data_IF_760533696040
#
_entry.id   IF_760533696040
#
_cell.length_a   1.000
_cell.length_b   1.000
_cell.length_c   1.000
_cell.angle_alpha   90.00
_cell.angle_beta   90.00
_cell.angle_gamma   90.00
#
_symmetry.space_group_name_H-M   'P 1'
#
loop_
_entity.id
_entity.type
_entity.pdbx_description
1 polymer ?
#
# COMPACT_ATOMS: atom_id res chain seq x y z
N UNK A 1 -5.87 27.26 9.46
CA UNK A 1 -6.53 26.57 8.96
C UNK A 1 -5.55 25.40 7.82
N UNK A 2 -6.00 24.27 8.20
CA UNK A 2 -5.60 23.22 7.83
C UNK A 2 -6.29 21.98 6.17
N UNK A 3 -5.80 22.35 4.99
CA UNK A 3 -6.11 21.90 3.40
C UNK A 3 -5.95 20.49 3.38
N UNK A 4 -6.51 19.79 3.00
CA UNK A 4 -6.32 18.46 2.29
C UNK A 4 -6.45 18.33 1.00
N UNK A 5 -5.31 17.61 0.13
CA UNK A 5 -5.44 17.94 -1.22
C UNK A 5 -5.30 16.37 -1.65
N UNK A 6 -5.94 15.95 -2.63
CA UNK A 6 -5.39 14.32 -3.62
C UNK A 6 -4.62 15.01 -4.27
N UNK A 7 -3.69 14.21 -4.41
CA UNK A 7 -2.47 14.47 -5.54
C UNK A 7 -2.96 12.81 -6.21
N UNK A 8 -3.64 13.03 -7.83
CA UNK A 8 -3.87 11.90 -8.49
C UNK A 8 -2.31 11.38 -8.98
N UNK A 9 -2.24 10.30 -9.11
CA UNK A 9 -0.79 9.83 -9.81
C UNK A 9 -1.17 9.73 -11.63
N UNK A 10 -0.23 10.06 -12.15
CA UNK A 10 -0.55 9.24 -13.49
C UNK A 10 -0.89 8.51 -13.43
N UNK A 11 -2.32 7.82 -14.51
CA UNK A 11 -2.31 6.76 -15.63
C UNK A 11 -3.23 5.35 -14.78
N UNK A 12 -3.05 5.58 -13.60
CA UNK A 12 -3.44 4.38 -12.81
C UNK A 12 -4.26 4.60 -11.76
N UNK A 13 -5.50 4.00 -11.83
CA UNK A 13 -6.56 3.79 -10.88
C UNK A 13 -5.65 3.44 -9.08
N UNK A 14 -6.13 4.01 -8.40
CA UNK A 14 -5.56 3.64 -7.07
C UNK A 14 -4.20 4.78 -6.68
N UNK A 15 -3.67 5.46 -7.71
CA UNK A 15 -2.67 5.84 -7.14
C UNK A 15 -2.89 7.33 -6.85
N UNK A 16 -3.16 7.65 -5.54
CA UNK A 16 -4.04 8.98 -4.88
C UNK A 16 -2.79 8.93 -3.70
N UNK A 17 -2.23 10.12 -3.92
CA UNK A 17 -1.30 10.77 -2.32
C UNK A 17 -2.10 12.13 -1.54
N UNK A 18 -2.57 11.30 -0.41
CA UNK A 18 -2.98 12.54 0.57
C UNK A 18 -1.92 13.18 1.20
N UNK A 19 -1.95 14.72 0.82
CA UNK A 19 -1.23 15.56 1.25
C UNK A 19 -1.82 16.86 1.93
N UNK A 20 -1.34 16.65 3.24
CA UNK A 20 -1.93 17.80 4.18
C UNK A 20 -1.07 19.47 4.13
N UNK A 21 -1.57 20.49 3.70
CA UNK A 21 -1.20 21.66 3.65
C UNK A 21 -1.30 22.67 4.69
N UNK A 22 -0.40 23.68 5.41
CA UNK A 22 -0.92 24.08 6.26
C UNK A 22 -0.71 25.60 6.20
N UNK A 23 -1.68 26.61 5.78
CA UNK A 23 -1.27 28.42 5.69
C UNK A 23 -0.29 28.94 6.64
N UNK A 24 -0.12 28.21 8.09
CA UNK A 24 0.68 28.73 8.64
C UNK A 24 1.87 27.66 9.01
N UNK A 25 3.30 27.77 8.93
CA UNK A 25 4.06 26.76 9.68
C UNK A 25 3.32 26.11 10.76
N UNK A 26 3.67 24.29 11.08
CA UNK A 26 3.97 24.15 12.61
C UNK A 26 5.31 23.82 12.74
N UNK A 27 5.44 24.44 14.05
CA UNK A 27 7.12 23.79 14.64
C UNK A 27 6.74 22.29 15.52
N UNK A 28 7.27 21.63 14.52
CA UNK A 28 7.53 20.21 15.11
C UNK A 28 8.98 19.59 15.08
N UNK A 29 8.88 18.55 16.09
CA UNK A 29 10.23 17.99 16.45
C UNK A 29 10.85 17.01 15.33
N UNK A 30 11.91 17.19 14.79
CA UNK A 30 12.49 16.10 14.05
C UNK A 30 13.44 15.38 15.18
N UNK A 31 12.81 13.97 15.69
CA UNK A 31 13.55 12.86 16.46
C UNK A 31 14.46 12.43 15.79
N UNK A 32 14.60 12.44 14.05
CA UNK A 32 16.14 11.88 13.56
C UNK A 32 17.39 13.10 13.33
N UNK A 33 16.76 14.15 13.62
CA UNK A 33 17.82 15.06 13.70
C UNK A 33 18.37 15.95 14.66
N UNK A 34 17.04 15.40 15.90
CA UNK A 34 16.57 15.97 17.24
C UNK A 34 16.69 17.80 17.27
N UNK A 35 16.36 18.19 16.39
CA UNK A 35 15.78 19.49 16.11
C UNK A 35 14.56 19.98 15.90
N UNK A 36 14.34 20.83 16.42
CA UNK A 36 12.48 21.99 15.79
C UNK A 36 12.69 22.54 14.33
N UNK A 37 11.43 22.33 13.34
CA UNK A 37 11.63 22.82 12.31
C UNK A 37 10.20 22.87 12.09
N UNK A 38 10.10 24.20 10.91
CA UNK A 38 8.38 24.59 10.58
C UNK A 38 8.13 24.16 9.63
N UNK A 39 7.46 22.87 9.44
CA UNK A 39 6.38 22.32 8.55
C UNK A 39 5.05 23.26 8.22
N UNK A 40 5.26 22.62 6.88
CA UNK A 40 4.14 23.68 6.00
C UNK A 40 3.35 22.40 5.11
N UNK A 41 4.21 21.29 4.96
CA UNK A 41 3.18 20.45 4.47
C UNK A 41 3.66 18.90 4.64
N UNK A 42 2.78 17.72 5.49
CA UNK A 42 2.98 16.61 5.22
C UNK A 42 2.25 15.39 4.41
N UNK A 43 2.87 14.39 4.16
CA UNK A 43 2.86 13.44 3.38
C UNK A 43 2.05 12.36 4.62
N UNK A 44 0.48 12.59 4.74
CA UNK A 44 -0.11 11.92 5.99
C UNK A 44 -0.44 10.02 5.50
N UNK A 45 -1.06 9.65 3.98
CA UNK A 45 -0.93 8.44 3.57
C UNK A 45 -1.17 8.63 2.14
N UNK A 46 -1.20 7.25 1.50
CA UNK A 46 -1.37 6.76 -0.01
C UNK A 46 -2.73 5.87 0.17
N UNK A 47 -3.27 6.35 -0.50
CA UNK A 47 -4.20 5.57 -0.59
C UNK A 47 -3.97 4.55 -2.29
N UNK A 48 -3.62 3.50 -1.82
CA UNK A 48 -3.01 2.49 -3.14
C UNK A 48 -3.81 1.53 -2.64
N UNK A 49 -4.12 0.87 -4.33
CA UNK A 49 -4.64 -0.76 -4.34
C UNK A 49 -3.39 -1.43 -4.87
N UNK A 50 -4.24 -2.80 -4.50
CA UNK A 50 -2.63 -3.48 -3.91
C UNK A 50 -2.01 -3.90 -5.23
N UNK A 51 -2.19 -3.65 -6.81
CA UNK A 51 -1.24 -3.42 -7.89
C UNK A 51 -0.35 -2.57 -7.66
N UNK A 52 -0.56 -1.34 -6.67
CA UNK A 52 0.20 0.09 -6.63
C UNK A 52 1.16 -0.30 -5.75
N UNK A 53 0.91 -1.18 -4.87
CA UNK A 53 1.51 -1.55 -3.97
C UNK A 53 2.67 -1.82 -4.31
N UNK A 54 2.77 -2.80 -5.43
CA UNK A 54 4.29 -3.20 -5.95
C UNK A 54 4.67 -2.44 -6.11
N UNK A 55 4.62 -1.13 -7.07
CA UNK A 55 5.16 0.18 -7.97
C UNK A 55 6.07 1.02 -6.47
N UNK A 56 5.16 1.42 -5.71
CA UNK A 56 5.71 1.59 -4.24
C UNK A 56 6.80 1.29 -3.16
N UNK A 57 6.38 0.28 -2.85
CA UNK A 57 7.15 -0.70 -1.95
C UNK A 57 8.33 -1.82 -2.36
N UNK A 58 8.24 -1.56 -4.25
CA UNK A 58 9.05 -2.29 -4.90
C UNK A 58 8.94 -3.47 -4.75
N UNK A 59 8.04 -4.28 -4.38
CA UNK A 59 7.01 -5.50 -3.88
C UNK A 59 6.41 -5.69 -5.24
N UNK A 60 6.87 -7.42 -5.31
CA UNK A 60 6.44 -8.17 -6.78
C UNK A 60 4.94 -8.62 -6.33
N UNK A 61 4.53 -7.62 -7.11
CA UNK A 61 2.59 -7.94 -7.17
C UNK A 61 2.81 -9.01 -8.09
N UNK A 62 3.41 -9.88 -8.35
CA UNK A 62 3.33 -10.93 -9.53
C UNK A 62 4.02 -11.74 -9.43
N UNK A 63 3.71 -13.33 -9.96
CA UNK A 63 4.71 -14.38 -9.65
C UNK A 63 4.49 -15.18 -8.16
N UNK A 64 5.32 -16.14 -7.30
CA UNK A 64 5.17 -17.05 -6.95
C UNK A 64 4.39 -16.22 -5.38
N UNK A 65 5.54 -15.36 -4.54
CA UNK A 65 5.20 -14.34 -3.54
C UNK A 65 4.38 -12.93 -3.54
N UNK A 66 3.15 -12.82 -3.93
CA UNK A 66 2.59 -11.97 -4.48
C UNK A 66 2.01 -11.41 -3.11
N UNK A 67 1.40 -12.48 -2.16
CA UNK A 67 1.15 -11.72 -0.91
C UNK A 67 1.83 -11.17 0.23
N UNK A 68 2.16 -9.76 0.50
CA UNK A 68 2.60 -9.35 1.28
C UNK A 68 2.48 -10.18 3.09
N UNK A 69 1.36 -10.32 2.78
CA UNK A 69 1.34 -10.64 4.23
C UNK A 69 1.96 -12.02 4.61
N UNK A 70 1.68 -13.26 3.59
CA UNK A 70 2.09 -14.31 3.37
C UNK A 70 3.37 -14.13 3.09
N UNK A 71 3.78 -13.77 1.97
CA UNK A 71 5.40 -13.62 1.37
C UNK A 71 5.80 -14.96 1.33
N UNK A 72 6.80 -15.91 1.50
CA UNK A 72 7.57 -16.97 1.35
C UNK A 72 6.55 -18.05 1.52
N UNK A 73 4.80 -18.17 2.51
CA UNK A 73 3.87 -18.74 2.65
C UNK A 73 2.61 -18.80 1.57
N UNK A 74 3.07 -17.80 0.53
CA UNK A 74 2.00 -17.91 -0.15
C UNK A 74 2.09 -18.67 -0.63
N UNK A 75 0.90 -19.46 -0.95
CA UNK A 75 0.14 -20.89 -1.79
C UNK A 75 0.03 -20.47 -3.39
N UNK A 76 0.97 -20.97 -4.43
CA UNK A 76 0.30 -20.67 -5.79
C UNK A 76 0.30 -22.19 -6.44
N UNK A 77 -0.11 -22.59 -7.31
CA UNK A 77 -0.30 -23.54 -8.68
C UNK A 77 0.48 -22.80 -9.81
N UNK A 78 0.91 -24.03 -10.39
CA UNK A 78 1.70 -22.99 -11.31
C UNK A 78 1.02 -23.88 -12.96
N UNK A 79 -0.60 -23.67 -13.40
CA UNK A 79 -0.43 -24.31 -14.90
C UNK A 79 0.27 -25.51 -15.43
N UNK A 80 0.85 -26.67 -16.02
CA UNK A 80 1.67 -27.26 -16.35
C UNK A 80 1.69 -26.88 -18.19
N UNK A 81 0.58 -26.78 -18.35
CA UNK A 81 0.56 -26.39 -19.86
C UNK A 81 0.54 -24.75 -20.59
N UNK A 82 0.32 -23.99 -19.38
CA UNK A 82 -0.33 -22.31 -19.45
C UNK A 82 0.81 -21.14 -18.69
N UNK A 83 1.43 -22.11 -18.15
CA UNK A 83 2.41 -21.71 -16.92
C UNK A 83 2.07 -20.60 -16.12
N UNK A 84 0.65 -20.15 -16.03
CA UNK A 84 0.03 -19.32 -15.23
C UNK A 84 -0.10 -19.82 -14.16
N UNK A 85 0.32 -18.81 -13.21
CA UNK A 85 0.52 -18.87 -11.59
C UNK A 85 -1.07 -18.91 -11.16
N UNK A 86 -2.19 -19.53 -10.62
CA UNK A 86 -3.40 -19.46 -9.56
C UNK A 86 -3.29 -19.42 -8.19
N UNK A 87 -3.81 -18.41 -7.72
CA UNK A 87 -3.69 -18.34 -6.23
C UNK A 87 -4.74 -19.30 -5.45
N UNK A 88 -4.92 -20.17 -4.84
CA UNK A 88 -6.36 -20.52 -3.99
C UNK A 88 -6.77 -20.23 -2.84
N UNK A 89 -5.44 -19.58 -2.05
CA UNK A 89 -5.86 -19.24 -0.71
C UNK A 89 -6.29 -17.31 -0.67
N UNK A 90 -7.23 -17.31 -1.42
CA UNK A 90 -7.76 -15.85 -0.96
C UNK A 90 -8.79 -15.51 0.18
N UNK A 91 -9.14 -16.65 0.47
CA UNK A 91 -9.82 -16.88 1.53
C UNK A 91 -9.51 -16.80 2.69
N UNK A 92 -8.19 -17.19 3.08
CA UNK A 92 -7.05 -17.26 3.92
C UNK A 92 -7.51 -15.73 5.35
N UNK A 93 -7.69 -14.86 4.49
CA UNK A 93 -7.61 -13.89 5.40
C UNK A 93 -9.12 -13.31 5.90
N UNK A 94 -9.95 -14.02 5.83
CA UNK A 94 -11.23 -14.01 6.04
C UNK A 94 -11.34 -14.42 7.70
N UNK A 95 -12.53 -13.88 8.43
CA UNK A 95 -12.40 -14.11 10.05
C UNK A 95 -12.55 -15.79 9.85
N UNK A 96 -11.82 -16.72 10.84
CA UNK A 96 -12.42 -17.87 11.16
C UNK A 96 -13.58 -18.10 10.94
N UNK A 97 -14.37 -17.31 11.67
CA UNK A 97 -15.97 -17.72 11.65
C UNK A 97 -16.83 -17.42 10.34
N UNK A 98 -15.87 -16.95 9.11
CA UNK A 98 -16.84 -16.84 8.15
C UNK A 98 -17.20 -17.98 6.95
N UNK A 99 -18.51 -18.01 6.87
CA UNK A 99 -19.07 -19.21 5.80
C UNK A 99 -18.45 -19.15 4.76
N UNK A 100 -17.89 -18.40 3.92
CA UNK A 100 -16.88 -18.14 2.75
C UNK A 100 -15.36 -18.60 2.82
N UNK A 101 -14.93 -18.62 4.06
CA UNK A 101 -13.34 -19.01 4.62
C UNK A 101 -13.08 -20.72 4.38
N UNK A 102 -14.57 -21.60 4.50
CA UNK A 102 -14.64 -22.80 4.06
C UNK A 102 -13.58 -23.23 2.63
#
# INVERSE_FOLDING_TARGET
MMLSMMISGPRQLGNSINVFLWNESIDIFDGYCNQNFNMHAMLFCTINDFPLFGNLSKYSVKGHKICHICEKGTRYHQLTHGRKTCYHEHKKFLKTNNLYRQ
#
